data_IF_243643718332
#
_entry.id   IF_243643718332
#
_cell.length_a   1.000
_cell.length_b   1.000
_cell.length_c   1.000
_cell.angle_alpha   90.00
_cell.angle_beta   90.00
_cell.angle_gamma   90.00
#
_symmetry.space_group_name_H-M   'P 1'
#
loop_
_entity.id
_entity.type
_entity.pdbx_description
1 polymer ?
#
# COMPACT_ATOMS: atom_id res chain seq x y z
N UNK A 1 10.76 20.35 40.60
CA UNK A 1 10.09 18.99 40.72
C UNK A 1 9.24 18.92 39.28
N UNK A 2 9.69 18.14 38.60
CA UNK A 2 9.34 17.25 36.79
C UNK A 2 8.31 16.49 37.20
N UNK A 3 6.85 16.60 37.02
CA UNK A 3 5.91 15.80 37.31
C UNK A 3 6.65 14.57 35.20
N UNK A 4 7.04 13.92 35.21
CA UNK A 4 7.61 13.13 34.43
C UNK A 4 5.66 11.95 34.30
N UNK A 5 4.86 12.50 34.13
CA UNK A 5 3.56 11.77 33.94
C UNK A 5 3.42 11.60 32.32
N UNK A 6 4.02 10.67 31.74
CA UNK A 6 3.89 10.79 30.44
C UNK A 6 2.21 10.20 30.15
N UNK A 7 1.83 10.66 29.07
CA UNK A 7 0.26 10.43 28.41
C UNK A 7 0.01 9.48 28.03
N UNK A 8 -0.09 8.46 29.04
CA UNK A 8 -0.57 7.24 28.62
C UNK A 8 -1.82 6.71 27.75
N UNK A 9 -1.54 7.15 26.50
CA UNK A 9 -2.70 7.17 25.11
C UNK A 9 -3.49 5.83 25.39
N UNK A 10 -4.48 5.62 25.33
CA UNK A 10 -5.58 4.87 25.23
C UNK A 10 -6.61 5.18 23.87
N UNK A 11 -6.74 3.91 22.58
CA UNK A 11 -7.65 3.90 21.88
C UNK A 11 -8.69 2.96 21.37
N UNK A 12 -9.50 3.34 20.86
CA UNK A 12 -10.45 2.33 20.36
C UNK A 12 -10.67 1.94 19.23
N UNK A 13 -9.42 0.90 18.41
CA UNK A 13 -9.54 0.60 16.81
C UNK A 13 -11.17 0.18 16.58
N UNK A 14 -11.54 0.58 16.09
CA UNK A 14 -12.58 -0.55 14.92
C UNK A 14 -12.65 -0.13 13.65
N UNK A 15 -12.70 -1.42 12.77
CA UNK A 15 -12.23 -1.72 10.92
C UNK A 15 -13.53 -2.14 10.72
N UNK A 16 -13.57 -1.86 9.33
CA UNK A 16 -14.28 -2.82 7.99
C UNK A 16 -13.72 -3.67 7.23
N UNK A 17 -12.36 -3.91 7.99
CA UNK A 17 -10.97 -4.91 7.47
C UNK A 17 -10.31 -5.54 8.38
N UNK A 18 -10.15 -6.71 8.14
CA UNK A 18 -9.54 -7.53 9.30
C UNK A 18 -8.46 -7.30 9.97
N UNK A 19 -7.94 -7.11 11.05
CA UNK A 19 -6.60 -6.87 11.61
C UNK A 19 -5.70 -7.05 11.14
N UNK A 20 -5.60 -8.19 10.53
CA UNK A 20 -4.57 -8.85 9.63
C UNK A 20 -4.28 -8.07 8.48
N UNK A 21 -4.96 -7.26 7.72
CA UNK A 21 -5.09 -6.84 6.05
C UNK A 21 -3.67 -5.74 6.66
N UNK A 22 -2.55 -5.49 5.59
CA UNK A 22 -1.38 -5.10 6.15
C UNK A 22 -1.57 -3.73 6.57
N UNK A 23 -2.20 -2.73 5.87
CA UNK A 23 -2.77 -1.21 6.62
C UNK A 23 -2.35 -1.81 8.31
N UNK A 24 -3.78 -2.33 8.62
CA UNK A 24 -4.10 -1.99 9.94
C UNK A 24 -3.24 -3.14 10.86
N UNK A 25 -2.41 -3.98 10.22
CA UNK A 25 -1.40 -4.89 10.88
C UNK A 25 -0.09 -3.82 11.35
N UNK A 26 0.11 -3.04 10.24
CA UNK A 26 1.59 -1.88 10.48
C UNK A 26 0.93 -1.18 11.33
N UNK A 27 -0.30 -1.13 11.25
CA UNK A 27 -0.31 0.55 12.12
C UNK A 27 -0.74 -0.03 13.70
N UNK A 28 -1.32 -1.25 13.69
CA UNK A 28 -1.55 -1.98 15.28
C UNK A 28 -0.36 -2.31 15.94
N UNK A 29 0.43 -3.27 15.09
CA UNK A 29 1.71 -3.04 15.79
C UNK A 29 2.36 -1.57 15.89
N UNK A 30 2.57 -0.62 15.39
CA UNK A 30 3.02 0.22 15.58
C UNK A 30 2.88 0.99 16.80
N UNK A 31 1.47 1.06 16.81
CA UNK A 31 0.73 1.58 17.85
C UNK A 31 1.03 1.02 19.13
N UNK A 32 1.22 -0.18 19.53
CA UNK A 32 1.33 -1.24 20.79
C UNK A 32 3.11 -1.06 20.60
N UNK A 33 3.92 -0.56 19.56
CA UNK A 33 5.22 -0.62 19.81
C UNK A 33 5.57 0.53 20.42
N UNK A 34 4.77 2.09 20.37
CA UNK A 34 4.79 2.92 20.67
C UNK A 34 4.17 3.52 22.45
N UNK A 35 3.77 2.11 22.15
CA UNK A 35 3.10 2.35 24.14
C UNK A 35 1.56 2.62 24.30
N UNK A 36 0.86 2.79 23.14
CA UNK A 36 -0.51 2.69 23.20
C UNK A 36 -1.05 1.62 23.09
N UNK A 37 -1.98 2.00 24.62
CA UNK A 37 -2.88 0.84 24.41
C UNK A 37 -4.30 0.75 23.48
N UNK A 38 -4.62 0.23 22.93
CA UNK A 38 -5.61 -0.23 22.55
C UNK A 38 -6.83 -1.15 22.55
N UNK A 39 -7.90 -0.91 22.56
CA UNK A 39 -9.57 -2.02 22.42
C UNK A 39 -9.31 -1.98 20.77
N UNK A 40 -9.92 -3.62 20.73
CA UNK A 40 -9.93 -3.73 19.49
C UNK A 40 -11.03 -4.10 19.50
N UNK A 41 -11.84 -3.77 18.13
CA UNK A 41 -12.96 -4.21 17.56
C UNK A 41 -13.32 -4.15 16.41
N UNK A 42 -12.67 -5.31 15.69
CA UNK A 42 -12.25 -6.23 14.35
C UNK A 42 -13.36 -7.42 14.36
N UNK A 43 -13.10 -7.87 12.92
CA UNK A 43 -14.12 -9.53 13.22
C UNK A 43 -12.90 -9.29 11.11
N UNK A 44 -13.17 -10.78 11.05
CA UNK A 44 -11.87 -11.96 10.37
C UNK A 44 -13.13 -12.60 9.21
N UNK A 45 -14.91 -12.33 9.30
CA UNK A 45 -15.75 -12.79 8.39
C UNK A 45 -14.99 -12.40 7.41
N UNK A 46 -15.54 -12.77 6.30
CA UNK A 46 -15.12 -12.87 4.66
C UNK A 46 -16.47 -11.77 4.09
N UNK A 47 -17.68 -12.21 4.86
CA UNK A 47 -18.87 -11.32 4.25
C UNK A 47 -19.07 -9.79 5.38
N UNK A 48 -18.64 -8.79 4.86
CA UNK A 48 -18.67 -7.43 5.19
C UNK A 48 -20.38 -7.72 5.61
N UNK A 49 -21.70 -8.34 5.31
CA UNK A 49 -23.09 -8.06 5.64
C UNK A 49 -22.44 -9.13 7.10
N UNK A 50 -22.00 -9.60 7.46
CA UNK A 50 -21.62 -10.19 8.96
C UNK A 50 -20.70 -9.51 9.67
N UNK A 51 -19.52 -8.76 8.66
CA UNK A 51 -18.11 -8.24 9.57
C UNK A 51 -19.08 -7.12 10.34
N UNK A 52 -19.71 -5.69 9.82
CA UNK A 52 -20.22 -4.56 10.02
C UNK A 52 -21.14 -4.85 11.12
N UNK A 53 -21.96 -5.62 10.90
CA UNK A 53 -22.75 -5.66 12.64
C UNK A 53 -21.70 -6.40 13.79
N UNK A 54 -20.88 -7.43 13.83
CA UNK A 54 -19.96 -7.68 14.71
C UNK A 54 -19.45 -6.84 15.25
N UNK A 55 -18.47 -6.05 14.35
CA UNK A 55 -17.78 -5.01 15.07
C UNK A 55 -18.52 -3.47 15.05
N UNK A 56 -19.61 -3.17 15.22
CA UNK A 56 -20.59 -2.20 15.53
C UNK A 56 -21.13 -2.68 16.85
N UNK A 57 -21.39 -4.46 16.89
CA UNK A 57 -21.49 -5.08 18.28
C UNK A 57 -20.40 -4.80 19.56
N UNK A 58 -19.37 -4.88 18.71
CA UNK A 58 -18.53 -5.17 19.82
C UNK A 58 -17.93 -3.10 20.39
N UNK A 59 -18.26 -2.77 19.33
CA UNK A 59 -18.38 -0.88 19.85
C UNK A 59 -19.12 -0.58 20.85
N UNK A 60 -20.24 -1.19 20.90
CA UNK A 60 -21.34 -0.92 21.79
C UNK A 60 -21.02 -1.45 23.06
N UNK A 61 -20.59 -3.13 23.37
CA UNK A 61 -19.75 -3.37 24.31
C UNK A 61 -18.74 -2.65 24.96
N UNK A 62 -17.82 -2.05 24.07
CA UNK A 62 -17.05 -1.30 24.76
C UNK A 62 -16.92 -0.15 24.54
N UNK A 63 -17.88 0.72 24.59
CA UNK A 63 -18.12 2.59 24.75
C UNK A 63 -17.81 3.13 25.86
N UNK A 64 -18.54 1.96 26.84
CA UNK A 64 -18.51 2.82 28.33
C UNK A 64 -16.98 2.62 28.96
N UNK A 65 -16.10 1.76 28.34
CA UNK A 65 -14.36 1.66 28.44
C UNK A 65 -13.63 3.12 28.64
N UNK A 66 -12.79 3.27 29.43
CA UNK A 66 -12.27 4.67 29.07
C UNK A 66 -11.31 4.18 28.22
N UNK A 67 -11.17 5.13 27.08
CA UNK A 67 -10.40 5.45 25.98
C UNK A 67 -10.42 7.47 25.52
N UNK A 68 -9.26 7.25 25.00
CA UNK A 68 -9.07 8.88 24.46
C UNK A 68 -9.85 9.18 23.12
N UNK A 69 -9.17 8.19 22.31
CA UNK A 69 -9.60 8.62 20.30
C UNK A 69 -10.30 7.36 20.32
N UNK A 70 -10.93 7.56 19.19
CA UNK A 70 -11.34 6.33 18.36
C UNK A 70 -10.78 6.46 17.02
N UNK A 71 -10.16 5.63 17.00
CA UNK A 71 -9.37 5.42 15.74
C UNK A 71 -10.35 4.56 14.67
N UNK A 72 -10.51 4.85 13.75
CA UNK A 72 -11.74 4.04 12.28
C UNK A 72 -10.42 3.75 11.28
N UNK A 73 -10.04 2.69 11.31
CA UNK A 73 -8.90 1.82 10.02
C UNK A 73 -9.77 1.84 8.63
N UNK A 74 -9.26 0.98 8.33
CA UNK A 74 -9.54 0.66 6.55
C UNK A 74 -10.85 0.13 6.54
N UNK A 75 -11.83 0.77 5.26
CA UNK A 75 -12.73 0.50 5.08
C UNK A 75 -14.10 0.41 6.63
N UNK A 76 -13.63 1.74 6.50
CA UNK A 76 -14.41 2.34 8.12
C UNK A 76 -15.13 3.30 7.45
N UNK A 77 -15.62 3.44 6.39
CA UNK A 77 -16.84 4.57 6.13
C UNK A 77 -17.95 4.46 6.30
N UNK A 78 -18.41 3.76 6.61
CA UNK A 78 -19.59 3.18 6.81
C UNK A 78 -19.92 3.37 8.23
N UNK A 79 -18.62 3.31 9.07
CA UNK A 79 -18.81 3.04 10.37
C UNK A 79 -19.07 4.44 11.02
N UNK A 80 -17.84 5.18 10.33
CA UNK A 80 -17.62 6.53 10.85
C UNK A 80 -19.08 7.63 11.36
N UNK A 81 -20.07 7.63 10.26
CA UNK A 81 -21.26 7.99 10.47
C UNK A 81 -22.30 7.44 12.14
N UNK A 82 -22.39 6.31 12.08
CA UNK A 82 -22.61 5.72 13.58
C UNK A 82 -22.20 5.89 14.72
N UNK A 83 -20.68 5.60 14.22
CA UNK A 83 -19.80 6.13 15.75
C UNK A 83 -19.87 7.57 16.02
N UNK A 84 -19.54 8.53 15.10
CA UNK A 84 -19.99 9.81 15.18
C UNK A 84 -21.33 10.41 16.24
N UNK A 85 -22.44 9.80 16.12
CA UNK A 85 -23.68 9.45 16.23
C UNK A 85 -23.77 9.34 18.00
N UNK A 86 -22.95 7.79 17.90
CA UNK A 86 -22.92 7.34 19.36
C UNK A 86 -21.64 7.45 20.77
N UNK A 87 -20.80 8.99 19.99
CA UNK A 87 -19.72 8.83 20.80
C UNK A 87 -19.20 10.62 20.41
N UNK A 88 -18.90 10.84 21.57
CA UNK A 88 -18.54 12.43 21.74
C UNK A 88 -17.11 12.56 21.45
N UNK A 89 -16.20 11.16 20.99
CA UNK A 89 -14.76 10.57 21.32
C UNK A 89 -14.56 11.90 19.92
N UNK A 90 -13.24 12.30 19.92
CA UNK A 90 -12.67 12.89 18.78
C UNK A 90 -12.14 11.28 17.78
N UNK A 91 -12.22 11.66 16.44
CA UNK A 91 -12.70 10.48 15.35
C UNK A 91 -11.17 10.78 14.60
N UNK A 92 -10.12 9.44 14.56
CA UNK A 92 -8.83 9.59 13.75
C UNK A 92 -9.93 8.48 12.51
N UNK A 93 -9.41 8.56 11.31
CA UNK A 93 -10.70 8.14 10.43
C UNK A 93 -9.17 7.87 9.24
N UNK A 94 -8.73 6.44 8.68
CA UNK A 94 -7.70 6.17 7.82
C UNK A 94 -8.49 5.48 6.64
N UNK A 95 -8.71 6.31 6.15
CA UNK A 95 -9.53 6.23 4.89
C UNK A 95 -9.12 5.57 3.69
N UNK A 96 -7.89 5.56 3.66
CA UNK A 96 -6.69 4.72 2.67
C UNK A 96 -7.19 4.78 1.29
N UNK A 97 -8.07 4.71 1.03
CA UNK A 97 -8.70 4.37 -0.22
C UNK A 97 -9.83 5.16 -0.45
N UNK A 98 -10.28 5.92 -1.38
CA UNK A 98 -12.05 5.97 -1.83
C UNK A 98 -12.90 4.91 -2.43
N UNK A 99 -14.09 4.79 -2.00
CA UNK A 99 -14.43 3.55 -2.23
C UNK A 99 -15.62 4.12 -3.79
N UNK A 100 -15.84 5.24 -4.04
CA UNK A 100 -16.00 5.62 -5.17
C UNK A 100 -15.29 5.62 -6.48
N UNK A 101 -13.95 5.94 -5.74
CA UNK A 101 -12.93 5.62 -6.67
C UNK A 101 -12.77 3.94 -7.65
N UNK A 102 -12.50 3.63 -6.31
CA UNK A 102 -12.51 2.01 -6.45
C UNK A 102 -13.63 1.43 -7.38
N UNK A 103 -15.20 2.00 -6.76
CA UNK A 103 -16.13 1.41 -7.65
C UNK A 103 -16.29 1.70 -8.77
N UNK A 104 -16.17 2.94 -8.97
CA UNK A 104 -16.46 3.49 -10.08
C UNK A 104 -15.71 3.61 -11.27
N UNK A 105 -14.05 4.10 -11.05
CA UNK A 105 -12.99 3.92 -12.05
C UNK A 105 -12.21 2.77 -12.27
N UNK A 106 -11.74 2.28 -10.74
CA UNK A 106 -10.97 1.58 -10.81
C UNK A 106 -11.37 0.02 -11.08
N UNK A 107 -11.90 -0.34 -10.88
CA UNK A 107 -13.00 -1.53 -11.17
C UNK A 107 -14.46 -1.17 -12.09
N UNK A 108 -14.61 -0.56 -12.39
CA UNK A 108 -15.80 -0.04 -13.16
C UNK A 108 -17.13 -0.63 -13.19
N UNK A 109 -17.43 -1.38 -12.15
CA UNK A 109 -18.48 -1.91 -11.20
C UNK A 109 -19.66 -0.84 -11.39
N UNK A 110 -19.81 0.41 -11.42
CA UNK A 110 -20.89 1.30 -11.22
C UNK A 110 -20.14 2.52 -12.54
N UNK A 111 -21.48 3.13 -12.79
CA UNK A 111 -21.16 4.65 -13.54
C UNK A 111 -21.27 5.53 -12.46
N UNK A 112 -20.77 6.66 -12.51
CA UNK A 112 -20.60 7.67 -11.57
C UNK A 112 -21.69 8.71 -11.04
N UNK A 113 -22.82 8.28 -11.69
CA UNK A 113 -24.36 9.29 -11.95
C UNK A 113 -25.32 8.35 -11.53
N UNK A 114 -24.98 6.85 -11.37
CA UNK A 114 -25.77 5.58 -11.00
C UNK A 114 -26.14 6.62 -9.38
N UNK A 115 -27.20 5.45 -9.01
CA UNK A 115 -27.45 5.79 -7.70
C UNK A 115 -26.60 5.48 -6.25
N UNK A 116 -26.29 4.28 -6.79
CA UNK A 116 -24.60 3.33 -6.34
C UNK A 116 -23.58 4.27 -6.45
N UNK A 117 -23.14 5.16 -7.32
CA UNK A 117 -21.78 5.50 -8.06
C UNK A 117 -22.01 6.93 -6.90
N UNK A 118 -23.21 7.46 -6.90
CA UNK A 118 -23.72 8.62 -5.91
C UNK A 118 -23.58 8.47 -4.92
N UNK A 119 -24.48 7.56 -4.06
CA UNK A 119 -24.20 6.73 -2.67
C UNK A 119 -22.65 6.69 -2.25
N UNK A 120 -21.44 5.84 -2.93
CA UNK A 120 -20.26 5.64 -2.93
C UNK A 120 -19.61 7.09 -2.37
N UNK A 121 -19.98 8.27 -3.40
CA UNK A 121 -19.27 9.34 -3.09
C UNK A 121 -19.75 9.90 -2.35
N UNK A 122 -21.05 10.16 -1.41
CA UNK A 122 -21.50 10.65 -0.62
C UNK A 122 -21.34 9.78 0.44
N UNK A 123 -20.60 8.71 0.66
CA UNK A 123 -20.28 7.79 1.56
C UNK A 123 -18.57 8.31 1.96
N UNK A 124 -17.78 8.30 1.07
CA UNK A 124 -16.53 8.81 1.30
C UNK A 124 -16.51 10.39 1.70
N UNK A 125 -17.30 11.06 0.92
CA UNK A 125 -17.22 12.91 1.66
C UNK A 125 -18.14 12.67 2.85
N UNK A 126 -19.00 11.98 3.41
CA UNK A 126 -19.69 12.04 4.49
C UNK A 126 -18.55 11.65 5.33
N UNK A 127 -17.97 10.69 5.50
CA UNK A 127 -17.02 10.27 6.68
C UNK A 127 -16.33 10.82 7.00
N UNK A 128 -15.42 11.23 5.63
CA UNK A 128 -14.30 12.37 5.45
C UNK A 128 -15.06 13.32 6.77
N UNK A 129 -16.19 13.93 5.99
CA UNK A 129 -17.07 15.08 7.32
C UNK A 129 -17.00 15.24 8.43
N UNK A 130 -17.45 14.05 8.75
CA UNK A 130 -17.39 13.71 10.28
C UNK A 130 -16.07 13.36 11.00
N UNK A 131 -15.35 12.76 10.61
CA UNK A 131 -14.17 12.60 10.94
C UNK A 131 -13.04 14.11 11.52
N UNK A 132 -12.71 13.87 12.67
CA UNK A 132 -11.75 15.16 13.50
C UNK A 132 -10.27 15.20 12.41
N UNK A 133 -9.75 13.77 12.32
CA UNK A 133 -8.35 13.99 11.21
C UNK A 133 -8.94 12.34 9.97
N UNK A 134 -8.48 12.71 8.92
CA UNK A 134 -8.25 11.80 8.16
C UNK A 134 -7.50 11.48 7.59
N UNK A 135 -7.19 9.95 7.88
CA UNK A 135 -5.01 9.85 6.97
C UNK A 135 -5.60 9.00 5.80
N UNK A 136 -4.70 9.44 5.33
CA UNK A 136 -4.14 8.89 3.47
C UNK A 136 -2.68 8.61 3.59
N UNK A 137 -2.70 7.69 2.56
CA UNK A 137 -1.02 7.30 2.29
C UNK A 137 -0.57 8.21 1.18
N UNK A 138 -0.52 9.50 0.85
CA UNK A 138 0.30 10.22 -0.34
C UNK A 138 -0.75 11.61 0.00
N UNK A 139 -0.11 12.95 -0.61
CA UNK A 139 -0.47 14.04 -0.63
C UNK A 139 -1.32 13.85 -1.99
N UNK A 140 -0.86 13.22 -2.68
CA UNK A 140 -0.98 13.26 -4.22
C UNK A 140 -2.90 12.76 -3.79
N UNK A 141 -2.88 11.43 -3.16
CA UNK A 141 -4.12 11.12 -2.52
C UNK A 141 -5.29 11.84 -1.95
N UNK A 142 -4.62 12.67 -0.95
CA UNK A 142 -4.90 13.72 -0.76
C UNK A 142 -5.86 14.75 -1.16
N UNK A 143 -4.66 15.37 -2.32
CA UNK A 143 -5.25 16.40 -3.38
C UNK A 143 -6.59 16.09 -3.82
N UNK A 144 -6.31 14.44 -4.21
CA UNK A 144 -7.89 13.79 -5.21
C UNK A 144 -8.87 13.53 -4.17
N UNK A 145 -8.94 13.55 -2.80
CA UNK A 145 -10.39 13.74 -2.05
C UNK A 145 -10.46 15.24 -1.81
N UNK A 146 -9.82 16.11 -1.48
CA UNK A 146 -10.04 17.14 -1.76
C UNK A 146 -10.58 17.91 -2.46
N UNK A 147 -10.46 17.70 -4.13
CA UNK A 147 -10.84 18.38 -4.70
C UNK A 147 -11.99 17.19 -5.61
N UNK A 148 -11.95 16.29 -5.33
CA UNK A 148 -13.00 15.06 -6.04
C UNK A 148 -14.19 15.06 -4.76
N UNK A 149 -14.37 15.61 -3.35
CA UNK A 149 -15.72 15.63 -3.01
C UNK A 149 -15.13 17.40 -1.88
N UNK A 150 -14.55 18.04 -2.43
CA UNK A 150 -14.65 19.35 -2.00
C UNK A 150 -14.62 19.78 -0.27
N UNK A 151 -13.66 19.10 0.26
CA UNK A 151 -12.81 18.96 1.48
C UNK A 151 -11.75 19.89 1.95
N UNK A 152 -11.88 20.42 3.19
CA UNK A 152 -10.42 20.73 3.58
C UNK A 152 -9.50 20.44 4.18
N UNK A 153 -8.70 20.57 3.46
CA UNK A 153 -7.33 20.29 3.02
C UNK A 153 -6.49 19.89 4.53
N UNK A 154 -6.82 20.87 5.90
CA UNK A 154 -6.83 20.69 7.44
C UNK A 154 -6.89 19.62 8.00
N UNK A 155 -7.85 19.05 7.40
CA UNK A 155 -8.45 17.73 7.86
C UNK A 155 -7.74 16.63 7.70
N UNK A 156 -6.84 16.71 6.36
CA UNK A 156 -6.23 15.61 5.96
C UNK A 156 -4.28 15.62 6.50
N UNK A 157 -4.34 13.96 7.14
CA UNK A 157 -2.50 13.94 7.12
C UNK A 157 -2.51 12.52 6.21
N UNK A 158 -0.93 12.81 5.73
CA UNK A 158 -0.45 11.80 5.33
C UNK A 158 0.48 10.82 6.00
N UNK A 159 -0.07 9.69 5.86
CA UNK A 159 0.77 8.37 6.74
C UNK A 159 0.96 7.46 5.74
N UNK A 160 2.18 7.25 5.32
CA UNK A 160 3.00 5.87 4.55
C UNK A 160 2.00 4.51 4.88
N UNK A 161 2.33 3.64 4.11
CA UNK A 161 1.80 2.55 4.11
C UNK A 161 2.53 1.37 4.65
N UNK A 162 4.13 1.96 4.29
CA UNK A 162 4.96 0.91 5.30
C UNK A 162 4.64 -0.56 5.18
N UNK A 163 5.47 -1.43 5.75
CA UNK A 163 5.72 -3.11 5.64
C UNK A 163 6.22 -3.61 7.34
N UNK A 164 5.90 -4.77 7.40
CA UNK A 164 6.26 -5.04 8.25
C UNK A 164 7.33 -6.17 8.52
N UNK A 165 8.03 -5.09 9.43
CA UNK A 165 10.07 -5.70 9.62
C UNK A 165 10.26 -6.67 10.20
N UNK A 166 8.94 -7.17 11.03
CA UNK A 166 9.49 -8.90 11.76
C UNK A 166 9.12 -9.88 10.41
N UNK A 167 8.60 -9.80 9.29
CA UNK A 167 8.18 -10.08 8.10
C UNK A 167 9.29 -10.67 6.82
N UNK A 168 9.06 -8.64 6.66
CA UNK A 168 10.19 -8.32 5.81
C UNK A 168 10.93 -7.63 6.27
N UNK A 169 12.03 -8.42 6.00
CA UNK A 169 13.69 -7.96 6.29
C UNK A 169 14.80 -8.60 5.83
N UNK A 170 15.93 -8.41 5.44
CA UNK A 170 17.20 -8.80 4.61
C UNK A 170 17.45 -10.15 4.67
N UNK A 171 17.52 -10.76 3.69
CA UNK A 171 18.04 -12.25 3.77
C UNK A 171 18.86 -12.37 3.17
N UNK A 172 20.07 -13.19 3.61
CA UNK A 172 21.19 -13.96 2.63
C UNK A 172 20.64 -14.88 2.09
N UNK A 173 21.00 -14.83 1.04
CA UNK A 173 20.47 -16.07 0.33
C UNK A 173 21.48 -16.45 -0.84
N UNK A 174 22.83 -17.84 -1.95
CA UNK A 174 23.29 -17.67 -2.54
C UNK A 174 22.73 -17.34 -3.65
N UNK A 175 23.35 -16.79 -4.48
CA UNK A 175 22.84 -16.05 -5.68
C UNK A 175 23.62 -16.90 -6.73
N UNK A 176 22.94 -17.37 -7.98
CA UNK A 176 23.55 -17.51 -9.13
C UNK A 176 23.98 -15.79 -9.81
N UNK A 177 25.05 -16.15 -9.75
CA UNK A 177 25.71 -14.66 -10.78
C UNK A 177 25.51 -14.75 -12.21
N UNK A 178 25.17 -16.23 -12.35
CA UNK A 178 25.16 -15.88 -13.81
C UNK A 178 24.11 -15.67 -14.56
N UNK A 179 23.04 -15.59 -13.96
CA UNK A 179 21.43 -14.94 -13.42
C UNK A 179 21.11 -13.94 -13.18
N UNK A 180 20.84 -12.89 -14.05
CA UNK A 180 19.96 -11.89 -13.27
C UNK A 180 18.78 -11.47 -13.29
N UNK A 181 18.38 -11.81 -11.95
CA UNK A 181 16.52 -12.07 -11.60
C UNK A 181 15.97 -10.83 -11.48
N UNK A 182 14.74 -10.67 -12.24
CA UNK A 182 13.95 -9.82 -12.17
C UNK A 182 12.59 -9.94 -11.38
N UNK A 183 12.34 -9.59 -10.47
CA UNK A 183 10.94 -10.15 -9.29
C UNK A 183 9.64 -9.22 -9.52
N UNK A 184 8.45 -10.02 -10.10
CA UNK A 184 7.48 -9.14 -9.02
C UNK A 184 6.54 -9.92 -8.71
N UNK A 185 5.71 -9.56 -7.99
CA UNK A 185 4.43 -10.24 -7.25
C UNK A 185 3.25 -9.21 -7.39
N UNK A 186 2.29 -9.53 -7.05
CA UNK A 186 0.54 -8.90 -7.26
C UNK A 186 -0.07 -9.78 -8.09
N UNK A 187 -1.40 -8.55 -7.20
CA UNK A 187 -2.81 -8.99 -8.50
C UNK A 187 -2.78 -8.55 -9.47
N UNK A 188 -3.03 -9.03 -10.52
CA UNK A 188 -3.20 -8.58 -12.16
C UNK A 188 -4.36 -7.79 -11.88
N UNK A 189 -4.48 -6.60 -11.63
CA UNK A 189 -4.71 -5.07 -11.72
C UNK A 189 -4.86 -4.17 -13.18
N UNK A 190 -5.62 -3.47 -13.64
CA UNK A 190 -5.31 -2.25 -14.62
C UNK A 190 -4.13 -1.48 -14.18
N UNK A 191 -4.31 -1.24 -12.74
CA UNK A 191 -3.52 0.16 -12.60
C UNK A 191 -2.14 -0.61 -12.12
N UNK A 192 -2.16 -1.66 -11.93
CA UNK A 192 -0.37 -2.78 -12.19
C UNK A 192 0.49 -2.54 -13.52
N UNK A 193 0.00 -2.46 -14.11
CA UNK A 193 0.56 -2.25 -15.55
C UNK A 193 1.26 -3.53 -16.24
N UNK A 194 0.61 -4.58 -15.74
CA UNK A 194 1.66 -5.98 -16.01
C UNK A 194 1.56 -6.19 -17.33
N UNK A 195 1.21 -5.18 -18.33
CA UNK A 195 1.22 -6.01 -19.95
C UNK A 195 2.74 -4.58 -20.27
N UNK A 196 3.14 -3.65 -19.43
CA UNK A 196 4.44 -3.41 -19.57
C UNK A 196 5.90 -3.63 -19.44
N UNK A 197 5.46 -5.04 -18.18
CA UNK A 197 6.20 -5.64 -18.00
C UNK A 197 6.23 -6.78 -18.87
N UNK A 198 5.24 -7.60 -19.15
CA UNK A 198 5.91 -8.46 -20.46
C UNK A 198 6.12 -8.08 -21.65
N UNK A 199 6.05 -6.78 -22.21
CA UNK A 199 6.60 -6.22 -23.53
C UNK A 199 8.15 -6.24 -23.33
N UNK A 200 8.37 -5.44 -22.14
CA UNK A 200 9.48 -5.28 -21.51
C UNK A 200 10.74 -6.46 -21.68
N UNK A 201 9.83 -7.63 -21.39
CA UNK A 201 10.72 -8.86 -20.86
C UNK A 201 10.89 -9.34 -22.13
N UNK A 202 9.94 -9.10 -23.06
CA UNK A 202 10.06 -9.67 -24.60
C UNK A 202 11.03 -8.90 -25.23
N UNK A 203 11.76 -7.66 -24.99
CA UNK A 203 12.45 -6.69 -25.54
C UNK A 203 13.65 -7.50 -24.98
N UNK A 204 13.75 -7.50 -23.51
CA UNK A 204 14.75 -7.94 -23.28
C UNK A 204 15.43 -9.83 -23.27
N UNK A 205 14.75 -10.53 -23.72
CA UNK A 205 14.87 -11.81 -24.77
C UNK A 205 16.11 -12.44 -25.03
N UNK A 206 16.75 -11.22 -25.69
CA UNK A 206 17.82 -11.08 -26.38
C UNK A 206 19.11 -11.45 -25.25
N UNK A 207 19.07 -10.90 -24.18
CA UNK A 207 20.17 -11.26 -23.07
C UNK A 207 19.45 -12.67 -22.26
N UNK A 208 20.34 -13.80 -22.47
CA UNK A 208 19.75 -14.86 -22.22
C UNK A 208 20.13 -15.12 -20.75
N UNK A 209 20.64 -14.24 -19.99
CA UNK A 209 20.91 -14.27 -18.60
C UNK A 209 19.95 -13.24 -18.13
N UNK A 210 19.32 -13.14 -18.51
CA UNK A 210 17.71 -11.93 -17.98
C UNK A 210 16.63 -12.94 -17.67
N UNK A 211 16.25 -13.17 -16.69
CA UNK A 211 14.95 -14.08 -16.07
C UNK A 211 14.07 -13.14 -15.10
N UNK A 212 13.12 -13.12 -15.47
CA UNK A 212 11.75 -12.75 -14.53
C UNK A 212 11.17 -13.61 -14.26
N UNK A 213 10.18 -13.50 -13.13
CA UNK A 213 9.87 -14.36 -11.99
C UNK A 213 8.75 -13.44 -11.46
N UNK A 214 7.71 -13.80 -12.58
CA UNK A 214 6.40 -12.98 -12.04
C UNK A 214 4.78 -13.98 -11.39
N UNK A 215 4.83 -13.46 -10.36
CA UNK A 215 4.29 -14.16 -9.12
C UNK A 215 2.71 -13.84 -8.71
N UNK A 216 1.27 -14.26 -9.32
CA UNK A 216 0.00 -13.90 -9.16
C UNK A 216 -1.22 -14.27 -10.01
N UNK A 217 -1.97 -13.82 -9.76
CA UNK A 217 -3.23 -13.71 -10.81
C UNK A 217 -4.06 -12.86 -10.60
N UNK A 218 -5.05 -12.26 -11.45
CA UNK A 218 -6.06 -11.27 -11.01
C UNK A 218 -6.80 -11.32 -12.49
N UNK A 219 -7.90 -10.37 -12.56
CA UNK A 219 -8.61 -10.02 -13.70
C UNK A 219 -8.36 -9.45 -14.85
N UNK A 220 -7.00 -9.60 -14.93
CA UNK A 220 -6.17 -9.10 -16.49
C UNK A 220 -5.14 -10.68 -16.35
N UNK A 221 -5.33 -11.28 -15.63
CA UNK A 221 -4.94 -12.76 -16.18
C UNK A 221 -4.85 -13.36 -17.23
N UNK A 222 -6.21 -13.69 -17.88
CA UNK A 222 -6.57 -13.85 -19.34
C UNK A 222 -5.92 -13.60 -20.32
N UNK A 223 -5.75 -11.98 -19.95
CA UNK A 223 -5.53 -10.67 -21.09
C UNK A 223 -4.15 -11.11 -21.03
N UNK A 224 -3.78 -11.02 -20.03
CA UNK A 224 -1.83 -11.04 -19.63
C UNK A 224 -1.32 -12.76 -20.75
N UNK A 225 -1.93 -13.49 -20.25
CA UNK A 225 -1.27 -14.88 -21.04
C UNK A 225 -1.43 -14.68 -22.21
N UNK A 226 -2.91 -14.09 -23.16
CA UNK A 226 -3.20 -13.87 -24.31
C UNK A 226 -1.78 -13.60 -24.54
N UNK A 227 -1.79 -12.21 -24.39
CA UNK A 227 -0.21 -10.74 -24.79
C UNK A 227 1.09 -11.74 -24.62
N UNK A 228 1.29 -12.37 -23.93
CA UNK A 228 2.53 -13.66 -23.76
C UNK A 228 2.68 -14.67 -25.01
N UNK A 229 1.33 -15.14 -25.00
CA UNK A 229 1.66 -16.06 -26.33
C UNK A 229 1.72 -15.40 -27.49
N UNK A 230 0.73 -14.19 -27.71
CA UNK A 230 0.95 -13.10 -28.95
C UNK A 230 2.12 -12.69 -28.88
N UNK A 231 2.86 -12.33 -27.99
CA UNK A 231 4.53 -12.23 -28.03
C UNK A 231 5.61 -12.88 -27.88
N UNK A 232 5.05 -14.23 -27.76
CA UNK A 232 5.70 -15.60 -27.63
C UNK A 232 6.53 -15.27 -26.70
N UNK A 233 7.10 -14.88 -25.69
CA UNK A 233 7.97 -14.52 -24.30
C UNK A 233 8.11 -16.09 -23.44
N UNK A 234 9.76 -16.16 -23.62
CA UNK A 234 9.63 -17.34 -23.03
C UNK A 234 10.80 -16.91 -22.03
N UNK A 235 11.23 -16.06 -21.24
CA UNK A 235 11.90 -15.66 -20.41
C UNK A 235 11.81 -15.12 -19.07
N UNK A 236 9.99 -15.04 -19.19
CA UNK A 236 9.23 -15.71 -17.76
C UNK A 236 8.67 -16.65 -17.43
N UNK A 237 8.97 -16.71 -15.86
CA UNK A 237 8.70 -18.05 -14.88
C UNK A 237 7.20 -17.70 -13.99
N UNK A 238 6.41 -18.13 -14.61
CA UNK A 238 5.13 -17.83 -14.20
C UNK A 238 4.46 -18.50 -13.17
N UNK A 239 4.43 -17.78 -11.78
CA UNK A 239 3.71 -18.91 -10.47
C UNK A 239 2.57 -17.73 -10.28
N UNK A 240 1.40 -18.84 -10.06
CA UNK A 240 -0.03 -18.49 -9.53
C UNK A 240 -0.15 -17.84 -8.37
N UNK A 241 1.22 -18.21 -7.32
CA UNK A 241 0.77 -18.13 -5.32
C UNK A 241 1.50 -18.31 -5.17
N UNK A 242 2.22 -17.62 -4.19
CA UNK A 242 3.30 -17.77 -2.87
C UNK A 242 2.68 -17.68 -1.99
N UNK A 243 2.58 -18.11 -0.50
CA UNK A 243 2.41 -18.17 0.85
C UNK A 243 3.21 -16.76 0.86
N UNK A 244 2.12 -15.96 1.87
CA UNK A 244 2.64 -14.76 1.94
C UNK A 244 4.04 -14.86 3.33
N UNK A 245 4.15 -15.59 3.98
CA UNK A 245 5.21 -16.16 5.31
C UNK A 245 6.50 -16.42 4.16
N UNK A 246 6.38 -17.14 2.77
CA UNK A 246 7.03 -17.54 2.11
C UNK A 246 7.84 -16.84 1.06
N UNK A 247 6.82 -15.48 0.74
CA UNK A 247 6.95 -14.61 -0.30
C UNK A 247 8.42 -13.65 -0.12
N UNK A 248 8.86 -13.01 1.21
CA UNK A 248 10.55 -12.88 1.31
C UNK A 248 11.58 -13.43 1.39
N UNK A 249 11.35 -14.90 1.14
CA UNK A 249 12.68 -15.70 0.81
C UNK A 249 12.68 -15.98 -0.94
N UNK A 250 11.31 -15.45 -1.75
CA UNK A 250 11.15 -15.37 -3.19
C UNK A 250 12.18 -13.78 -3.28
N UNK A 251 11.41 -13.19 -2.62
CA UNK A 251 12.03 -11.29 -2.98
C UNK A 251 13.65 -11.88 -2.93
N UNK A 252 14.06 -12.34 -2.03
CA UNK A 252 15.77 -12.23 -1.88
C UNK A 252 16.22 -12.83 -2.76
N UNK A 253 15.80 -13.84 -3.31
CA UNK A 253 16.50 -14.31 -4.31
C UNK A 253 16.54 -13.16 -5.76
N UNK A 254 16.02 -12.61 -5.59
CA UNK A 254 15.82 -10.97 -7.09
C UNK A 254 17.08 -10.39 -6.86
N UNK A 255 17.28 -10.02 -8.45
CA UNK A 255 18.50 -8.97 -8.35
C UNK A 255 17.70 -7.47 -8.08
N UNK A 256 16.44 -7.27 -8.87
CA UNK A 256 15.78 -5.95 -9.56
C UNK A 256 14.50 -6.39 -8.76
N UNK A 257 13.59 -5.83 -8.54
CA UNK A 257 11.96 -5.75 -8.11
C UNK A 257 11.38 -4.77 -8.10
N UNK A 258 10.38 -5.36 -9.38
CA UNK A 258 9.66 -4.19 -10.07
C UNK A 258 8.69 -3.71 -8.95
N UNK A 259 8.32 -2.67 -8.27
CA UNK A 259 7.38 -2.38 -7.38
C UNK A 259 6.20 -1.53 -7.87
N UNK A 260 6.20 -1.27 -9.10
CA UNK A 260 5.03 -0.55 -9.97
C UNK A 260 4.79 0.83 -9.37
N UNK A 261 3.46 1.63 -9.83
CA UNK A 261 2.63 0.65 -10.76
C UNK A 261 2.59 1.25 -11.79
N UNK A 262 2.85 0.57 -12.90
CA UNK A 262 3.19 0.80 -14.69
C UNK A 262 2.56 1.68 -15.38
N UNK A 263 1.05 1.61 -15.56
CA UNK A 263 -0.07 1.98 -15.85
C UNK A 263 -0.38 3.47 -16.02
N UNK A 264 -0.69 4.28 -16.36
CA UNK A 264 -1.62 5.19 -16.52
C UNK A 264 -2.57 5.88 -16.42
N UNK A 265 -3.20 4.74 -15.37
CA UNK A 265 -4.40 4.69 -14.88
C UNK A 265 -4.08 6.35 -13.63
N UNK A 266 -4.89 6.86 -13.69
CA UNK A 266 -5.07 8.04 -12.42
C UNK A 266 -4.95 7.52 -11.07
N UNK A 267 -5.93 6.44 -10.52
CA UNK A 267 -5.22 5.97 -9.43
C UNK A 267 -3.49 5.64 -9.50
N UNK A 268 -3.36 5.29 -9.93
CA UNK A 268 -1.68 4.39 -10.02
C UNK A 268 -0.95 5.57 -9.71
N UNK A 269 -1.25 6.76 -10.24
CA UNK A 269 -0.72 8.61 -10.07
C UNK A 269 -0.38 8.72 -8.53
N UNK A 270 -1.42 8.40 -7.76
CA UNK A 270 -1.84 8.96 -6.47
C UNK A 270 -1.16 7.82 -5.69
N UNK A 271 -1.12 6.66 -5.38
CA UNK A 271 -1.00 5.84 -4.26
C UNK A 271 0.66 5.33 -4.84
N UNK A 272 1.18 4.69 -3.55
CA UNK A 272 2.32 4.23 -3.62
C UNK A 272 2.11 2.45 -3.26
N UNK A 273 2.67 1.69 -4.57
CA UNK A 273 2.54 0.26 -4.11
C UNK A 273 2.71 -0.12 -3.10
N UNK A 274 1.71 -1.07 -2.14
CA UNK A 274 2.64 -1.79 -1.00
C UNK A 274 3.72 -2.49 -0.73
N UNK A 275 3.86 -3.73 -2.09
CA UNK A 275 5.12 -4.16 -2.24
C UNK A 275 6.32 -3.44 -2.49
N UNK A 276 6.04 -2.00 -3.15
CA UNK A 276 7.52 -1.13 -2.58
C UNK A 276 7.78 -1.41 -1.52
N UNK A 277 7.04 -0.99 -0.52
CA UNK A 277 7.78 -0.86 1.20
C UNK A 277 8.14 -1.88 0.83
N UNK A 278 7.49 -3.56 0.75
CA UNK A 278 7.83 -4.80 1.51
C UNK A 278 9.46 -4.91 0.29
N UNK A 279 9.28 -4.46 -0.72
CA UNK A 279 10.74 -4.72 -1.76
C UNK A 279 11.86 -4.08 -0.62
N UNK A 280 11.75 -2.34 -0.68
CA UNK A 280 13.17 -1.74 0.34
C UNK A 280 13.09 -2.24 1.56
N UNK A 281 12.21 -2.82 2.42
CA UNK A 281 12.28 -3.69 3.64
C UNK A 281 13.44 -4.82 3.71
N UNK A 282 13.03 -5.42 2.35
CA UNK A 282 14.21 -6.54 1.92
C UNK A 282 15.81 -6.52 1.62
N UNK A 283 15.70 -4.84 1.26
CA UNK A 283 17.15 -4.31 0.66
C UNK A 283 17.11 -4.72 -0.27
N UNK A 284 16.14 -4.68 -1.08
CA UNK A 284 16.44 -4.64 -2.86
C UNK A 284 16.24 -3.60 -3.47
N UNK A 285 16.94 -3.55 -4.80
CA UNK A 285 17.03 -2.04 -5.67
C UNK A 285 15.60 -2.55 -6.21
N UNK A 286 14.83 -1.58 -6.00
CA UNK A 286 13.67 -1.12 -6.93
C UNK A 286 13.21 -0.02 -7.98
N UNK A 287 12.68 -0.74 -9.17
CA UNK A 287 11.84 0.06 -10.53
C UNK A 287 10.69 0.63 -10.10
N UNK A 288 10.07 1.36 -9.88
CA UNK A 288 8.56 2.43 -9.73
C UNK A 288 8.15 3.05 -11.20
N UNK A 289 7.28 3.32 -11.08
CA UNK A 289 6.83 4.08 -12.43
C UNK A 289 7.18 5.72 -11.55
N UNK A 290 7.04 6.86 -12.03
CA UNK A 290 7.44 8.10 -11.93
C UNK A 290 6.40 8.57 -11.77
N UNK A 291 5.62 9.28 -10.83
CA UNK A 291 4.42 9.40 -10.59
C UNK A 291 4.63 10.94 -9.34
N UNK A 292 3.71 11.66 -8.98
CA UNK A 292 3.90 12.50 -7.82
C UNK A 292 3.75 11.65 -6.58
N UNK A 293 3.09 10.57 -6.55
CA UNK A 293 3.12 9.21 -5.57
C UNK A 293 4.39 9.23 -4.80
N UNK A 294 5.01 8.52 -6.12
CA UNK A 294 6.03 8.07 -5.44
C UNK A 294 7.16 8.75 -5.47
N UNK A 295 7.58 10.25 -5.91
CA UNK A 295 7.97 11.22 -6.15
C UNK A 295 8.24 11.91 -4.57
N UNK A 296 6.90 11.33 -3.76
CA UNK A 296 6.81 11.60 -1.96
C UNK A 296 7.83 11.20 -1.34
N UNK A 297 8.29 9.85 -1.72
CA UNK A 297 9.56 9.33 -0.70
C UNK A 297 10.56 8.76 -1.49
N UNK A 298 10.42 8.87 -2.94
CA UNK A 298 11.39 8.26 -3.96
C UNK A 298 12.18 8.78 -4.61
N UNK A 299 13.48 9.07 -4.97
CA UNK A 299 14.14 10.24 -5.98
C UNK A 299 15.19 9.28 -6.99
N UNK A 300 14.91 9.24 -7.77
CA UNK A 300 15.28 8.94 -9.10
C UNK A 300 16.92 8.53 -9.26
N UNK A 301 17.39 7.34 -9.43
CA UNK A 301 18.81 6.89 -9.12
C UNK A 301 19.36 7.13 -7.81
N UNK A 302 18.69 7.17 -6.76
CA UNK A 302 19.41 7.49 -5.63
C UNK A 302 18.64 6.29 -4.47
N UNK A 303 17.40 5.83 -4.48
CA UNK A 303 16.91 5.51 -3.56
C UNK A 303 15.58 4.42 -4.13
N UNK A 304 15.44 4.42 -5.50
CA UNK A 304 14.36 4.30 -6.71
C UNK A 304 14.78 4.65 -8.25
N UNK A 305 14.93 3.24 -8.74
CA UNK A 305 14.93 3.87 -9.80
C UNK A 305 13.46 4.50 -10.40
N UNK A 306 13.46 5.57 -11.27
CA UNK A 306 12.14 5.88 -11.46
C UNK A 306 11.78 5.73 -12.97
N UNK A 307 10.91 5.44 -13.37
CA UNK A 307 10.48 5.10 -15.05
C UNK A 307 9.60 5.49 -15.65
N UNK A 308 8.77 6.14 -16.76
CA UNK A 308 7.68 7.11 -16.99
C UNK A 308 7.31 5.79 -17.03
N UNK A 309 5.46 5.94 -16.52
CA UNK A 309 4.81 5.33 -16.64
C UNK A 309 3.91 5.05 -18.12
N UNK A 310 3.41 3.60 -18.29
CA UNK A 310 2.99 3.12 -19.68
C UNK A 310 4.09 3.47 -20.44
N UNK A 311 5.55 3.16 -20.15
CA UNK A 311 6.54 3.08 -21.20
C UNK A 311 7.32 1.73 -21.28
N UNK A 312 7.42 0.98 -22.07
CA UNK A 312 7.71 -0.26 -22.31
C UNK A 312 9.67 -0.51 -21.96
N UNK A 313 9.88 0.60 -22.81
CA UNK A 313 11.16 0.98 -23.35
C UNK A 313 11.91 1.18 -22.00
N UNK A 314 11.12 2.81 -21.35
CA UNK A 314 11.93 3.08 -20.14
C UNK A 314 12.22 1.76 -19.21
N UNK A 315 11.03 1.38 -19.27
CA UNK A 315 11.15 -0.31 -18.09
C UNK A 315 12.12 -0.93 -18.38
N UNK A 316 12.10 -1.47 -19.52
CA UNK A 316 13.61 -1.99 -20.32
C UNK A 316 14.92 -1.54 -19.82
N UNK A 317 15.04 -0.31 -20.27
CA UNK A 317 16.62 0.34 -19.79
C UNK A 317 16.64 0.56 -18.65
N UNK A 318 15.85 0.60 -17.80
CA UNK A 318 15.87 0.70 -16.64
C UNK A 318 16.21 -0.43 -15.52
N UNK A 319 16.00 -1.88 -16.30
CA UNK A 319 16.17 -3.07 -15.89
C UNK A 319 17.90 -3.40 -16.06
N UNK A 320 18.25 -3.04 -17.71
CA UNK A 320 19.80 -3.18 -18.25
C UNK A 320 20.95 -2.28 -17.60
N UNK A 321 20.03 -1.05 -17.08
CA UNK A 321 21.17 -0.28 -16.54
C UNK A 321 21.56 -0.50 -15.08
N UNK A 322 20.12 -0.91 -14.42
CA UNK A 322 20.63 -1.98 -13.08
C UNK A 322 21.50 -3.02 -13.04
N UNK A 323 21.25 -4.05 -14.08
CA UNK A 323 22.05 -4.75 -14.79
C UNK A 323 23.44 -4.95 -14.65
N UNK A 324 23.76 -3.77 -15.30
CA UNK A 324 25.45 -3.08 -16.02
C UNK A 324 25.82 -2.65 -14.84
N UNK A 325 24.87 -1.75 -14.03
CA UNK A 325 25.86 -1.12 -12.78
C UNK A 325 25.74 -1.42 -11.19
N UNK A 326 26.50 -2.26 -10.84
CA UNK A 326 26.78 -2.70 -9.58
C UNK A 326 26.66 -1.44 -8.29
N UNK A 327 26.95 -0.46 -8.52
CA UNK A 327 27.47 0.66 -8.24
C UNK A 327 26.04 1.55 -7.82
N UNK A 328 25.28 1.64 -8.88
CA UNK A 328 23.70 2.44 -8.62
C UNK A 328 22.89 0.97 -8.22
N UNK A 329 23.11 0.21 -8.20
CA UNK A 329 22.52 -1.20 -7.57
C UNK A 329 22.15 -1.12 -6.49
N UNK A 330 23.20 -1.27 -6.23
CA UNK A 330 23.62 -1.34 -4.52
C UNK A 330 22.79 -0.14 -3.64
N UNK A 331 23.35 1.32 -4.17
CA UNK A 331 23.02 2.84 -3.57
C UNK A 331 21.53 2.68 -3.44
N UNK A 332 20.78 2.30 -4.91
CA UNK A 332 19.24 2.22 -4.32
C UNK A 332 18.52 0.80 -3.08
N UNK A 333 19.16 0.04 -3.37
CA UNK A 333 19.08 -1.03 -2.60
C UNK A 333 19.51 -0.30 -0.77
N UNK A 334 20.55 0.20 -0.34
CA UNK A 334 21.04 0.80 0.68
C UNK A 334 20.20 1.75 1.12
N UNK A 335 19.94 3.08 0.17
CA UNK A 335 19.41 4.14 0.42
C UNK A 335 18.01 3.53 0.49
N UNK A 336 17.23 2.81 -0.66
CA UNK A 336 15.71 2.45 0.18
C UNK A 336 15.48 1.48 1.28
N UNK A 337 16.15 0.85 1.86
CA UNK A 337 16.33 0.39 2.81
C UNK A 337 16.80 1.23 4.17
N UNK A 338 17.79 2.42 4.40
CA UNK A 338 17.29 3.37 4.89
C UNK A 338 16.20 4.10 5.02
N UNK A 339 15.57 4.62 4.20
CA UNK A 339 13.94 5.54 3.75
C UNK A 339 13.12 4.45 5.31
N UNK A 340 13.11 2.83 4.71
CA UNK A 340 12.21 2.25 5.08
C UNK A 340 12.46 2.25 6.42
N UNK A 341 13.55 1.89 7.41
CA UNK A 341 13.54 2.04 8.83
C UNK A 341 13.37 3.41 9.26
N UNK A 342 13.50 4.50 8.64
CA UNK A 342 13.77 5.83 9.10
C UNK A 342 11.84 5.88 9.24
N UNK A 343 10.41 5.94 7.80
CA UNK A 343 9.93 6.10 7.61
C UNK A 343 8.59 5.13 7.96
N UNK A 344 8.83 4.19 7.08
CA UNK A 344 7.71 2.98 6.83
C UNK A 344 8.12 1.49 7.62
N UNK A 345 8.69 2.00 8.93
CA UNK A 345 8.29 0.30 9.85
C UNK A 345 7.15 0.91 10.47
N UNK A 346 6.56 -0.14 11.13
CA UNK A 346 5.54 -0.31 11.82
C UNK A 346 5.62 0.92 13.33
N UNK A 347 6.78 0.65 13.72
CA UNK A 347 7.00 2.14 14.86
C UNK A 347 7.19 3.24 14.20
N UNK A 348 7.69 4.02 12.70
CA UNK A 348 7.84 4.49 12.44
C UNK A 348 6.74 5.63 12.00
N UNK A 349 5.38 4.19 11.49
CA UNK A 349 4.51 4.73 11.08
C UNK A 349 3.41 5.24 12.19
N UNK A 350 3.90 4.68 13.41
CA UNK A 350 3.03 5.09 14.42
C UNK A 350 3.21 5.92 15.08
N UNK A 351 4.71 6.32 15.14
CA UNK A 351 5.16 8.09 15.60
C UNK A 351 4.57 8.65 15.33
N UNK A 352 4.40 8.68 14.08
CA UNK A 352 3.51 9.88 13.22
C UNK A 352 2.38 10.01 13.47
N UNK A 353 1.72 9.02 13.76
CA UNK A 353 -0.10 8.71 13.73
C UNK A 353 0.26 9.71 15.57
N UNK A 354 0.80 8.62 16.30
CA UNK A 354 0.76 9.36 17.55
C UNK A 354 1.01 11.08 17.88
N UNK A 355 1.68 11.79 16.82
CA UNK A 355 2.09 13.44 16.60
C UNK A 355 0.67 13.74 16.21
N UNK A 356 -0.09 12.92 15.33
CA UNK A 356 -1.08 13.47 14.91
C UNK A 356 -2.41 13.48 15.61
N UNK A 357 -2.48 12.40 16.70
CA UNK A 357 -2.85 12.51 17.92
C UNK A 357 -2.80 13.08 18.86
N UNK A 358 -1.77 14.10 19.01
CA UNK A 358 -1.20 14.87 20.08
C UNK A 358 -0.43 14.25 20.80
N UNK A 359 -0.37 13.44 20.91
CA UNK A 359 0.45 12.38 21.70
C UNK A 359 1.92 12.27 21.83
#
# INVERSE_FOLDING_TARGET
MYFAGGFHLKILFISGRESTYTRNSVILKGLKANGVDIIECTDSSKSYFLRYPKVLLQFILKIQENFDIIFIGFLGQPLVPIINKLSNKPIVFDAFLSTYDTMCYDRKKLKPESVGGRFFYWLDKHSCELADTVLLDTNAHIDYFVNTFGLKRDKFQRVFVGADDSIFNPIKVDSDETIFKVFYYGTYLPLQGIEYIIKAAKKLEVYKDIKFKIVGKGMEYKKTMKLVQELGVNNIDFIDWVPYNELPLEISKADVCLGGHFSNIDKAKRVISGKTYQFIAMKKPVIIGDNPANRELFQHRKNAMLVEMANTDALADAILELKNNDGIREQIAESGYKIFLEQCTPYGIAKDIKKIMGA
#
